data_IF_114614458097
#
_entry.id   IF_114614458097
#
_cell.length_a   1.000
_cell.length_b   1.000
_cell.length_c   1.000
_cell.angle_alpha   90.00
_cell.angle_beta   90.00
_cell.angle_gamma   90.00
#
_symmetry.space_group_name_H-M   'P 1'
#
loop_
_entity.id
_entity.type
_entity.pdbx_description
1 polymer ?
#
# COMPACT_ATOMS: atom_id res chain seq x y z
N UNK A 1 -15.50 22.53 14.10
CA UNK A 1 -14.57 21.97 14.22
C UNK A 1 -14.68 20.27 14.59
N UNK A 2 -14.50 19.54 13.54
CA UNK A 2 -14.84 18.24 13.87
C UNK A 2 -12.78 17.99 13.63
N UNK A 3 -12.13 18.08 15.09
CA UNK A 3 -10.67 17.51 15.19
C UNK A 3 -10.61 16.64 14.61
N UNK A 4 -11.53 15.34 14.33
CA UNK A 4 -10.96 14.17 14.35
C UNK A 4 -11.17 13.63 12.46
N UNK A 5 -9.80 13.74 11.77
CA UNK A 5 -10.01 13.18 10.80
C UNK A 5 -9.96 11.40 11.30
N UNK A 6 -10.72 11.63 11.61
CA UNK A 6 -11.20 9.70 11.50
C UNK A 6 -11.06 8.92 10.12
N UNK A 7 -10.01 8.99 9.71
CA UNK A 7 -10.11 8.09 8.06
C UNK A 7 -10.17 6.98 8.43
N UNK A 8 -11.28 5.91 8.63
CA UNK A 8 -11.05 4.77 8.67
C UNK A 8 -10.51 4.10 7.42
N UNK A 9 -9.97 2.67 7.72
CA UNK A 9 -9.57 1.95 6.41
C UNK A 9 -11.04 1.86 5.15
N UNK A 10 -10.32 2.35 4.23
CA UNK A 10 -11.05 2.25 2.76
C UNK A 10 -11.11 1.35 2.23
N UNK A 11 -12.35 -0.18 2.03
CA UNK A 11 -12.05 -1.26 1.61
C UNK A 11 -11.90 -1.04 0.07
N UNK A 12 -11.62 0.08 -0.56
CA UNK A 12 -11.06 0.24 -2.26
C UNK A 12 -9.68 0.12 -2.23
N UNK A 13 -9.10 1.23 -1.02
CA UNK A 13 -7.41 0.95 -0.77
C UNK A 13 -7.35 -0.18 -0.62
N UNK A 14 -7.82 -0.76 0.35
CA UNK A 14 -6.98 -2.04 0.78
C UNK A 14 -7.08 -3.56 -0.74
N UNK A 15 -8.36 -3.02 -1.57
CA UNK A 15 -8.12 -3.79 -2.78
C UNK A 15 -7.25 -3.23 -3.80
N UNK A 16 -7.52 -2.27 -4.30
CA UNK A 16 -5.81 -1.69 -5.10
C UNK A 16 -4.73 -2.25 -4.68
N UNK A 17 -4.44 -1.86 -3.59
CA UNK A 17 -3.63 -2.28 -2.90
C UNK A 17 -2.55 -3.85 -2.68
N UNK A 18 -3.74 -4.49 -2.55
CA UNK A 18 -4.41 -5.88 -2.79
C UNK A 18 -3.74 -6.83 -4.00
N UNK A 19 -4.28 -5.83 -4.64
CA UNK A 19 -4.30 -6.15 -6.40
C UNK A 19 -2.56 -5.44 -6.94
N UNK A 20 -2.36 -4.68 -5.89
CA UNK A 20 -0.24 -4.24 -6.65
C UNK A 20 0.36 -5.11 -5.92
N UNK A 21 0.21 -5.55 -5.11
CA UNK A 21 1.24 -6.92 -4.34
C UNK A 21 1.01 -8.17 -4.98
N UNK A 22 -0.64 -8.48 -5.47
CA UNK A 22 -0.81 -9.38 -6.14
C UNK A 22 0.67 -9.37 -7.26
N UNK A 23 0.76 -8.27 -8.28
CA UNK A 23 0.99 -8.19 -9.73
C UNK A 23 2.48 -8.04 -9.50
N UNK A 24 2.98 -7.26 -8.28
CA UNK A 24 4.18 -6.89 -7.86
C UNK A 24 4.76 -9.11 -7.61
N UNK A 25 4.15 -9.40 -6.99
CA UNK A 25 4.79 -11.02 -6.72
C UNK A 25 5.14 -11.79 -8.03
N UNK A 26 4.04 -11.48 -8.83
CA UNK A 26 3.56 -12.51 -10.18
C UNK A 26 4.82 -11.75 -11.00
N UNK A 27 5.22 -10.25 -11.08
CA UNK A 27 6.57 -9.92 -12.01
C UNK A 27 7.66 -10.26 -11.29
N UNK A 28 7.98 -10.78 -10.30
CA UNK A 28 8.99 -10.52 -9.51
C UNK A 28 9.27 -12.33 -8.84
N UNK A 29 8.68 -13.09 -9.16
CA UNK A 29 8.63 -14.48 -9.05
C UNK A 29 10.21 -14.84 -9.13
N UNK A 30 10.66 -15.13 -10.32
CA UNK A 30 11.70 -15.22 -10.67
C UNK A 30 13.10 -14.82 -9.58
N UNK A 31 12.99 -13.64 -9.34
CA UNK A 31 13.89 -12.97 -8.71
C UNK A 31 13.87 -13.11 -7.42
N UNK A 32 12.41 -13.07 -6.76
CA UNK A 32 12.34 -13.47 -5.50
C UNK A 32 12.59 -14.88 -5.22
N UNK A 33 12.36 -15.93 -5.58
CA UNK A 33 12.42 -17.27 -6.42
C UNK A 33 10.87 -17.88 -5.14
N UNK A 34 9.77 -16.66 -5.07
CA UNK A 34 8.62 -17.29 -4.51
C UNK A 34 7.55 -16.90 -5.34
N UNK A 35 6.52 -18.11 -5.29
CA UNK A 35 5.51 -18.33 -5.97
C UNK A 35 4.17 -17.30 -5.40
N UNK A 36 3.56 -16.86 -6.16
CA UNK A 36 1.94 -16.17 -5.53
C UNK A 36 1.09 -16.95 -4.66
N UNK A 37 1.27 -18.29 -4.81
CA UNK A 37 0.81 -18.99 -3.97
C UNK A 37 1.81 -19.18 -2.57
N UNK A 38 3.17 -19.34 -2.42
CA UNK A 38 4.02 -19.65 -1.54
C UNK A 38 3.44 -17.94 -0.93
N UNK A 39 3.39 -16.98 -1.22
CA UNK A 39 3.48 -15.73 -0.58
C UNK A 39 2.07 -15.62 0.25
N UNK A 40 1.08 -16.50 -0.16
CA UNK A 40 -0.29 -16.61 0.10
C UNK A 40 -1.21 -15.29 0.58
N UNK A 41 -2.01 -15.66 -0.50
CA UNK A 41 -3.61 -14.91 -0.63
C UNK A 41 -3.62 -13.80 0.61
N UNK A 42 -3.92 -14.78 1.61
CA UNK A 42 -4.16 -14.21 3.15
C UNK A 42 -3.53 -13.31 3.43
N UNK A 43 -2.04 -13.56 3.77
CA UNK A 43 -0.93 -12.60 4.18
C UNK A 43 -0.94 -11.66 3.12
N UNK A 44 -1.33 -11.34 1.79
CA UNK A 44 -0.95 -10.56 1.51
C UNK A 44 -2.21 -9.28 0.99
N UNK A 45 -3.97 -9.71 1.81
CA UNK A 45 -4.50 -9.21 2.09
C UNK A 45 -4.94 -8.50 3.52
N UNK A 46 -3.74 -9.29 4.32
CA UNK A 46 -3.89 -8.88 5.75
C UNK A 46 -2.32 -7.72 5.14
N UNK A 47 -1.74 -7.66 5.05
CA UNK A 47 -0.50 -6.41 4.75
C UNK A 47 -1.40 -5.60 3.69
N UNK A 48 -1.97 -5.80 2.84
CA UNK A 48 -2.82 -4.75 2.00
C UNK A 48 -3.90 -4.20 2.84
N UNK A 49 -4.39 -4.82 3.70
CA UNK A 49 -4.94 -4.22 4.96
C UNK A 49 -4.54 -2.88 5.86
N UNK A 50 -3.49 -3.87 6.23
CA UNK A 50 -2.35 -2.52 7.29
C UNK A 50 -1.88 -1.91 6.56
N UNK A 51 -1.60 -1.88 5.53
CA UNK A 51 -0.94 -0.71 4.96
C UNK A 51 -2.35 0.40 4.42
N UNK A 52 -3.60 -0.20 4.03
CA UNK A 52 -4.41 1.05 3.70
C UNK A 52 -4.71 1.79 5.38
N UNK A 53 -4.57 0.68 6.55
CA UNK A 53 -5.15 1.53 7.27
C UNK A 53 -3.80 2.61 7.57
N UNK A 54 -2.82 2.22 7.74
CA UNK A 54 -1.83 3.26 7.66
C UNK A 54 -1.68 3.67 6.91
N UNK A 55 -1.67 3.96 5.48
CA UNK A 55 -2.19 5.58 4.77
C UNK A 55 -3.27 6.02 5.36
N UNK A 56 -4.69 5.54 5.71
CA UNK A 56 -5.42 6.61 6.10
C UNK A 56 -4.85 7.41 7.09
N UNK A 57 -4.29 6.69 8.15
CA UNK A 57 -4.17 7.35 9.23
C UNK A 57 -3.05 8.73 9.33
N UNK A 58 -2.11 8.43 8.31
CA UNK A 58 -1.03 9.29 8.15
C UNK A 58 -0.67 10.19 6.88
N UNK A 59 -1.35 10.16 6.40
CA UNK A 59 -2.28 10.56 5.43
C UNK A 59 -2.61 12.03 5.62
N UNK A 60 -1.90 13.15 5.43
CA UNK A 60 -2.12 14.54 5.31
C UNK A 60 -3.22 14.82 4.87
N UNK A 61 -4.36 14.29 5.10
CA UNK A 61 -5.49 15.21 4.26
C UNK A 61 -6.08 16.22 4.39
N UNK A 62 -4.89 17.14 3.98
CA UNK A 62 -5.62 18.98 3.28
C UNK A 62 -5.24 18.99 1.88
N UNK A 63 -6.20 19.55 1.66
CA UNK A 63 -5.78 20.18 -0.13
C UNK A 63 -6.94 20.18 -1.15
N UNK A 64 -7.25 20.77 -2.03
CA UNK A 64 -8.11 20.71 -3.44
C UNK A 64 -7.44 19.82 -4.51
N UNK A 65 -5.95 19.50 -3.90
CA UNK A 65 -5.72 18.63 -4.90
C UNK A 65 -5.74 16.91 -4.53
N UNK A 66 -6.17 16.62 -3.84
CA UNK A 66 -6.73 15.51 -3.58
C UNK A 66 -7.80 14.81 -4.34
N UNK A 67 -6.98 14.39 -5.37
CA UNK A 67 -7.77 13.84 -6.42
C UNK A 67 -7.88 11.98 -6.31
N UNK A 68 -9.33 11.53 -5.86
CA UNK A 68 -8.80 10.56 -5.44
C UNK A 68 -9.06 9.21 -6.87
N UNK A 69 -8.70 9.57 -8.03
CA UNK A 69 -8.57 8.96 -9.08
C UNK A 69 -6.73 9.11 -8.84
N UNK A 70 -5.90 10.31 -8.68
CA UNK A 70 -4.77 9.96 -8.63
C UNK A 70 -4.34 9.31 -7.49
N UNK A 71 -5.29 8.79 -6.70
CA UNK A 71 -4.89 8.05 -5.16
C UNK A 71 -4.79 6.86 -5.39
N UNK A 72 -5.67 6.30 -6.53
CA UNK A 72 -5.42 4.87 -6.61
C UNK A 72 -4.56 4.45 -7.69
N UNK A 73 -4.56 5.38 -8.62
CA UNK A 73 -3.26 5.24 -9.51
C UNK A 73 -1.69 5.48 -8.51
N UNK A 74 -1.31 6.00 -7.45
CA UNK A 74 -0.56 5.91 -6.77
C UNK A 74 -0.19 4.23 -6.17
N UNK A 75 -1.50 4.03 -4.99
CA UNK A 75 -1.52 2.72 -4.71
C UNK A 75 -1.02 1.24 -5.50
N UNK A 76 -1.33 1.63 -7.49
CA UNK A 76 -1.59 0.57 -8.17
C UNK A 76 -0.64 0.10 -8.56
N UNK A 77 0.70 0.87 -8.09
CA UNK A 77 2.08 0.98 -8.93
C UNK A 77 2.47 -0.36 -8.18
N UNK A 78 3.41 -0.85 -9.28
CA UNK A 78 4.56 -2.01 -8.81
C UNK A 78 5.80 -1.91 -9.31
N UNK A 79 6.04 -0.56 -9.83
CA UNK A 79 7.77 0.02 -10.17
C UNK A 79 8.27 0.20 -8.94
N UNK A 80 9.67 0.60 -9.21
CA UNK A 80 10.71 1.24 -8.18
C UNK A 80 9.95 2.25 -7.71
N UNK A 81 10.39 2.25 -6.02
CA UNK A 81 9.84 3.51 -5.46
C UNK A 81 7.89 3.15 -5.60
N UNK A 82 6.91 2.55 -5.65
CA UNK A 82 5.91 1.87 -5.56
C UNK A 82 5.74 1.64 -4.17
N UNK A 83 4.34 1.48 -3.17
CA UNK A 83 4.53 1.18 -1.97
C UNK A 83 4.03 -0.49 -2.02
N UNK A 84 4.10 -1.06 -3.06
CA UNK A 84 3.98 -2.44 -3.16
C UNK A 84 5.67 -3.08 -3.12
N UNK A 85 6.26 -2.16 -3.59
CA UNK A 85 7.99 -2.55 -3.82
C UNK A 85 8.23 -2.58 -2.51
N UNK A 86 8.36 -1.41 -1.61
CA UNK A 86 8.76 -1.43 -0.49
C UNK A 86 7.70 -2.25 1.33
N UNK A 87 6.31 -3.04 0.58
CA UNK A 87 6.51 -3.80 1.56
C UNK A 87 6.77 -4.71 1.77
N UNK A 88 6.94 -5.17 0.43
CA UNK A 88 7.25 -6.93 -0.29
C UNK A 88 8.92 -6.79 -0.50
N UNK A 89 9.56 -5.44 0.55
CA UNK A 89 11.93 -5.74 0.29
C UNK A 89 12.05 -5.98 1.22
N UNK A 90 10.97 -6.38 2.35
CA UNK A 90 11.06 -6.95 3.47
C UNK A 90 10.52 -8.07 4.04
N UNK A 91 10.69 -9.59 4.74
CA UNK A 91 10.13 -10.51 4.99
C UNK A 91 8.76 -9.89 6.08
N UNK A 92 9.45 -9.06 7.44
CA UNK A 92 8.12 -8.86 8.12
C UNK A 92 8.60 -7.13 7.99
N UNK A 93 8.14 -6.21 7.19
CA UNK A 93 7.60 -4.74 7.06
C UNK A 93 7.10 -4.03 7.84
N UNK A 94 7.79 -3.40 8.98
CA UNK A 94 7.10 -2.60 10.00
C UNK A 94 6.19 -1.48 8.59
N UNK A 95 4.95 -1.76 8.84
CA UNK A 95 4.21 -0.95 7.67
C UNK A 95 3.77 0.54 7.77
N UNK A 96 3.39 0.66 9.25
CA UNK A 96 3.85 2.29 9.43
C UNK A 96 4.22 2.81 8.92
N UNK A 97 5.74 2.46 9.17
CA UNK A 97 7.36 2.82 8.88
C UNK A 97 7.39 3.05 7.38
N UNK A 98 6.86 1.67 6.56
CA UNK A 98 7.26 2.03 5.53
C UNK A 98 6.19 2.93 4.51
N UNK A 99 4.91 2.79 5.13
CA UNK A 99 4.03 3.58 4.25
C UNK A 99 4.58 4.95 4.63
N UNK A 100 5.23 5.60 5.92
CA UNK A 100 5.09 6.85 6.50
C UNK A 100 6.48 7.63 4.90
N UNK A 101 7.44 6.30 5.24
CA UNK A 101 8.46 6.69 4.52
C UNK A 101 7.95 7.36 2.50
N UNK A 102 6.91 6.12 2.64
CA UNK A 102 6.58 5.86 1.28
C UNK A 102 5.91 7.57 1.19
N UNK A 103 4.66 7.63 1.72
CA UNK A 103 4.43 9.19 1.26
C UNK A 103 4.91 10.16 1.96
N UNK A 104 6.18 10.15 2.18
CA UNK A 104 7.39 11.61 2.67
C UNK A 104 8.00 11.72 0.82
N UNK A 105 7.65 11.21 -0.11
CA UNK A 105 8.18 10.97 -1.16
C UNK A 105 7.40 10.90 -2.19
N UNK A 106 5.68 10.86 -2.02
CA UNK A 106 4.46 11.04 -2.83
C UNK A 106 3.74 12.39 -2.51
N UNK A 107 3.99 12.77 -1.29
CA UNK A 107 3.64 14.00 -0.83
C UNK A 107 4.44 15.36 -0.99
#
# INVERSE_FOLDING_TARGET
MIDNNDRCKDFEDVGVLFHALIRYVEANEEVRDQSLVAAGYANLLELAGDAAEAVAMQHKAEGDDWDGCVWFELLEKIDEGSLAEALMAIEDPNVPAVVRDWLSRVE
#
